data_IF_239884480739
#
_entry.id   IF_239884480739
#
_cell.length_a   1.000
_cell.length_b   1.000
_cell.length_c   1.000
_cell.angle_alpha   90.00
_cell.angle_beta   90.00
_cell.angle_gamma   90.00
#
_symmetry.space_group_name_H-M   'P 1'
#
loop_
_entity.id
_entity.type
_entity.pdbx_description
1 polymer ?
#
# COMPACT_ATOMS: atom_id res chain seq x y z
N UNK A 1 -11.21 -2.16 1.63
CA UNK A 1 -10.76 -0.46 1.53
C UNK A 1 -9.02 -0.58 1.56
N UNK A 2 -8.29 0.12 1.53
CA UNK A 2 -6.57 0.30 1.51
C UNK A 2 -6.11 1.99 1.95
N UNK A 3 -5.65 2.37 2.74
CA UNK A 3 -5.34 3.57 3.08
C UNK A 3 -3.72 3.60 2.67
N UNK A 4 -2.86 4.74 2.42
CA UNK A 4 -2.21 5.50 2.43
C UNK A 4 -1.62 6.05 3.62
N UNK A 5 -1.28 6.58 4.41
CA UNK A 5 -0.96 7.22 5.06
C UNK A 5 0.88 7.68 5.52
N UNK A 6 1.26 9.35 5.64
CA UNK A 6 2.24 9.58 5.84
C UNK A 6 2.09 9.27 7.24
N UNK A 7 3.02 8.50 8.30
CA UNK A 7 3.27 8.42 9.51
C UNK A 7 3.65 9.98 10.25
N UNK A 8 4.74 10.57 9.66
CA UNK A 8 5.31 11.81 10.00
C UNK A 8 4.18 12.93 10.30
N UNK A 9 3.52 13.49 8.86
CA UNK A 9 3.10 14.29 8.84
C UNK A 9 0.85 14.39 9.09
N UNK A 10 0.97 13.12 9.32
CA UNK A 10 -0.23 12.65 9.62
C UNK A 10 -1.06 12.39 8.47
N UNK A 11 -0.69 12.73 7.08
CA UNK A 11 -1.34 13.25 6.07
C UNK A 11 -2.00 11.88 5.29
N UNK A 12 -2.97 11.71 4.94
CA UNK A 12 -3.68 10.90 4.24
C UNK A 12 -3.79 10.58 2.67
N UNK A 13 -2.51 10.29 2.35
CA UNK A 13 -2.52 10.51 1.02
C UNK A 13 -2.87 9.89 -0.64
N UNK A 14 -3.44 8.49 0.19
CA UNK A 14 -4.50 7.94 -0.86
C UNK A 14 -5.53 7.28 0.24
N UNK A 15 -6.76 6.86 -0.34
CA UNK A 15 -7.64 6.06 0.03
C UNK A 15 -8.31 4.94 -1.40
N UNK A 16 -8.09 3.92 -1.23
CA UNK A 16 -8.82 2.96 -2.45
C UNK A 16 -9.91 2.41 -2.10
N UNK A 17 -10.81 2.08 -2.09
CA UNK A 17 -11.99 1.47 -1.91
C UNK A 17 -12.19 0.65 -3.52
N UNK A 18 -12.39 -0.91 -3.20
CA UNK A 18 -12.42 -2.47 -4.09
C UNK A 18 -13.36 -2.88 -3.08
N UNK A 19 -14.38 -3.67 -4.19
CA UNK A 19 -14.79 -4.87 -3.31
C UNK A 19 -14.34 -6.07 -3.40
N UNK A 20 -13.00 -6.25 -3.84
CA UNK A 20 -12.24 -6.69 -3.88
C UNK A 20 -10.66 -6.23 -3.94
N UNK A 21 -9.66 -6.34 -3.03
CA UNK A 21 -8.56 -6.03 -2.65
C UNK A 21 -7.21 -6.60 -3.04
N UNK A 22 -6.49 -6.73 -4.57
CA UNK A 22 -5.62 -7.74 -4.30
C UNK A 22 -3.93 -6.83 -4.23
N UNK A 23 -3.14 -7.94 -4.30
CA UNK A 23 -1.79 -7.49 -4.66
C UNK A 23 -1.29 -6.34 -5.59
N UNK A 24 -2.13 -6.54 -6.63
CA UNK A 24 -1.91 -6.07 -8.01
C UNK A 24 -2.59 -4.59 -7.69
N UNK A 25 -3.79 -4.68 -7.01
CA UNK A 25 -4.40 -3.24 -6.66
C UNK A 25 -3.78 -2.26 -5.97
N UNK A 26 -2.70 -2.80 -4.87
CA UNK A 26 -1.86 -1.89 -4.01
C UNK A 26 -0.84 -1.81 -4.63
N UNK A 27 -0.39 -2.58 -5.45
CA UNK A 27 1.29 -2.03 -6.52
C UNK A 27 0.64 -1.00 -7.32
N UNK A 28 -0.56 -0.85 -7.67
CA UNK A 28 -0.87 0.44 -8.63
C UNK A 28 -1.11 1.59 -7.91
N UNK A 29 -1.49 1.53 -7.04
CA UNK A 29 -2.37 2.42 -5.41
C UNK A 29 -0.61 3.30 -4.75
N UNK A 30 0.27 1.84 -4.46
CA UNK A 30 1.69 2.47 -4.13
C UNK A 30 2.43 2.99 -4.96
N UNK A 31 2.64 2.69 -6.32
CA UNK A 31 3.27 3.02 -7.96
C UNK A 31 2.84 4.58 -8.02
N UNK A 32 1.48 4.82 -7.99
CA UNK A 32 1.09 6.04 -8.28
C UNK A 32 1.59 7.20 -7.19
N UNK A 33 1.82 6.98 -6.10
CA UNK A 33 1.78 7.49 -4.97
C UNK A 33 3.51 7.46 -5.15
N UNK A 34 4.26 6.46 -5.20
CA UNK A 34 5.42 6.75 -5.32
C UNK A 34 6.11 7.77 -6.30
N UNK A 35 5.36 8.02 -7.51
CA UNK A 35 5.34 8.59 -8.69
C UNK A 35 5.42 10.40 -8.34
N UNK A 36 4.51 10.31 -7.08
CA UNK A 36 3.96 11.80 -6.72
C UNK A 36 4.59 12.36 -5.65
N UNK A 37 5.14 11.75 -4.63
CA UNK A 37 5.58 12.11 -3.43
C UNK A 37 7.25 11.15 -3.54
N UNK A 38 7.91 10.53 -4.49
CA UNK A 38 9.52 10.31 -4.77
C UNK A 38 9.06 9.08 -3.34
N UNK A 39 10.19 8.42 -3.62
CA UNK A 39 10.68 7.08 -2.45
C UNK A 39 10.34 7.44 -1.10
N UNK A 40 9.49 6.95 -0.64
CA UNK A 40 9.94 7.19 0.90
C UNK A 40 11.02 5.91 1.40
N UNK A 41 11.81 6.81 2.98
CA UNK A 41 12.56 5.62 3.50
C UNK A 41 12.25 4.52 3.84
N UNK A 42 11.17 4.24 4.33
CA UNK A 42 10.22 2.87 5.84
C UNK A 42 8.98 2.94 4.95
N UNK A 43 8.70 2.30 4.93
CA UNK A 43 7.46 1.17 4.53
C UNK A 43 6.46 0.82 5.95
N UNK A 44 5.85 1.11 6.65
CA UNK A 44 5.06 0.35 7.45
C UNK A 44 3.32 -0.14 6.78
N UNK A 45 3.37 -1.20 7.16
CA UNK A 45 2.28 -2.59 7.06
C UNK A 45 1.53 -2.62 8.00
N UNK A 46 0.15 -2.48 8.23
CA UNK A 46 -0.27 -2.50 9.27
C UNK A 46 -1.55 -4.16 9.31
N UNK A 47 -1.69 -4.18 7.85
CA UNK A 47 -2.59 -5.54 7.40
C UNK A 47 -2.30 -6.70 7.63
N UNK A 48 -2.64 -7.46 8.31
CA UNK A 48 -1.29 -8.92 9.25
C UNK A 48 -0.77 -9.57 7.92
N UNK A 49 -0.66 -10.84 7.81
CA UNK A 49 0.21 -11.81 6.80
C UNK A 49 -0.74 -11.91 5.66
N UNK A 50 -2.31 -12.02 5.63
CA UNK A 50 -3.15 -11.92 4.56
C UNK A 50 -2.68 -11.54 3.56
N UNK A 51 -1.93 -10.25 3.58
CA UNK A 51 -1.30 -9.08 2.13
C UNK A 51 0.40 -9.08 1.78
N UNK A 52 1.02 -10.38 2.93
CA UNK A 52 2.40 -10.56 2.37
C UNK A 52 2.04 -11.97 1.32
N UNK A 53 1.85 -11.47 -0.02
CA UNK A 53 2.01 -12.84 -0.90
C UNK A 53 2.92 -13.42 -0.83
N UNK A 54 3.58 -14.52 0.65
CA UNK A 54 4.26 -15.29 0.16
C UNK A 54 3.84 -16.27 -1.15
N UNK A 55 4.80 -16.03 -2.21
CA UNK A 55 4.77 -17.00 -3.09
C UNK A 55 5.00 -18.38 -2.68
N UNK A 56 3.76 -19.20 -2.65
CA UNK A 56 4.18 -20.12 -2.31
C UNK A 56 5.10 -20.91 -4.04
N UNK A 57 6.35 -20.73 -4.30
CA UNK A 57 7.05 -21.43 -4.91
C UNK A 57 6.83 -22.85 -4.29
N UNK A 58 6.81 -23.48 -5.26
CA UNK A 58 6.10 -25.26 -5.00
C UNK A 58 5.71 -25.97 -4.10
#
# INVERSE_FOLDING_TARGET
>A
MLTFLDEYTREALCVVVRPNMNAHNVLDALHTLLMKHGKPEFIRYDNGPEFIAMHPRD
#
